data_IF_022098479738
#
_entry.id   IF_022098479738
#
_cell.length_a   1.000
_cell.length_b   1.000
_cell.length_c   1.000
_cell.angle_alpha   90.00
_cell.angle_beta   90.00
_cell.angle_gamma   90.00
#
_symmetry.space_group_name_H-M   'P 1'
#
loop_
_entity.id
_entity.type
_entity.pdbx_description
1 polymer ?
#
# COMPACT_ATOMS: atom_id res chain seq x y z
N UNK A 1 10.70 -24.45 -53.76
CA UNK A 1 10.55 -23.22 -52.89
C UNK A 1 9.90 -23.41 -51.71
N UNK A 2 11.06 -23.75 -50.65
CA UNK A 2 10.55 -24.09 -49.17
C UNK A 2 9.55 -23.30 -48.47
N UNK A 3 8.46 -23.16 -48.24
CA UNK A 3 7.52 -22.15 -47.48
C UNK A 3 7.59 -22.88 -45.39
N UNK A 4 8.22 -21.43 -45.11
CA UNK A 4 8.76 -21.66 -43.76
C UNK A 4 7.30 -22.17 -42.82
N UNK A 5 7.42 -23.64 -42.05
CA UNK A 5 6.19 -24.41 -41.57
C UNK A 5 5.88 -23.24 -39.75
N UNK A 6 5.34 -22.75 -39.94
CA UNK A 6 4.95 -21.19 -39.15
C UNK A 6 3.97 -22.05 -37.97
N UNK A 7 4.35 -22.83 -36.95
CA UNK A 7 4.20 -23.83 -35.81
C UNK A 7 4.44 -22.78 -34.61
N UNK A 8 3.36 -22.41 -34.14
CA UNK A 8 4.15 -21.31 -33.21
C UNK A 8 3.76 -22.69 -32.11
N UNK A 9 4.60 -22.66 -30.95
CA UNK A 9 4.08 -23.66 -29.70
C UNK A 9 3.54 -23.57 -28.87
N UNK A 10 2.65 -24.53 -29.00
CA UNK A 10 1.14 -24.67 -28.34
C UNK A 10 1.46 -24.51 -26.64
N UNK A 11 0.52 -23.47 -26.84
CA UNK A 11 0.91 -22.90 -24.97
C UNK A 11 0.25 -24.30 -24.31
N UNK A 12 0.82 -24.56 -23.93
CA UNK A 12 0.19 -25.72 -22.88
C UNK A 12 -0.41 -25.52 -21.63
N UNK A 13 -1.80 -25.68 -21.99
CA UNK A 13 -3.11 -25.49 -21.39
C UNK A 13 -2.81 -26.71 -19.89
N UNK A 14 -1.66 -26.04 -18.90
CA UNK A 14 -1.89 -26.95 -17.39
C UNK A 14 -3.42 -26.96 -17.08
N UNK A 15 -4.66 -28.02 -17.00
CA UNK A 15 -5.81 -27.58 -16.68
C UNK A 15 -5.14 -28.29 -15.00
N UNK A 16 -5.26 -27.17 -14.36
CA UNK A 16 -5.51 -27.51 -12.52
C UNK A 16 -6.96 -28.21 -12.65
N UNK A 17 -6.71 -29.59 -12.48
CA UNK A 17 -7.77 -30.14 -11.78
C UNK A 17 -7.82 -29.82 -10.20
N UNK A 18 -8.50 -28.86 -9.65
CA UNK A 18 -8.99 -28.89 -8.47
C UNK A 18 -9.71 -30.34 -8.30
N UNK A 19 -9.23 -30.50 -7.29
CA UNK A 19 -9.97 -31.34 -6.51
C UNK A 19 -11.52 -30.84 -5.94
N UNK A 20 -12.91 -32.02 -6.51
CA UNK A 20 -13.83 -31.17 -6.02
C UNK A 20 -13.66 -30.51 -4.86
N UNK A 21 -14.64 -29.80 -4.35
CA UNK A 21 -15.03 -28.77 -3.14
C UNK A 21 -14.77 -30.16 -2.35
N UNK A 22 -13.58 -29.75 -1.04
CA UNK A 22 -12.77 -30.73 -0.13
C UNK A 22 -14.11 -30.76 0.81
N UNK A 23 -15.13 -31.78 1.32
CA UNK A 23 -16.22 -31.52 2.49
C UNK A 23 -15.71 -31.78 3.87
N UNK A 24 -14.40 -30.89 4.14
CA UNK A 24 -14.05 -31.09 5.52
C UNK A 24 -14.61 -29.63 5.76
N UNK A 25 -14.65 -29.30 6.76
CA UNK A 25 -15.18 -28.22 8.04
C UNK A 25 -14.05 -27.42 7.82
N UNK A 26 -14.72 -26.09 7.55
CA UNK A 26 -13.32 -25.00 7.20
C UNK A 26 -12.88 -24.74 8.34
N UNK A 27 -11.38 -24.76 8.17
CA UNK A 27 -10.67 -24.61 9.23
C UNK A 27 -10.80 -23.22 10.63
N UNK A 28 -11.07 -23.82 11.64
CA UNK A 28 -11.55 -23.14 12.71
C UNK A 28 -10.56 -22.13 13.26
N UNK A 29 -9.42 -22.46 13.18
CA UNK A 29 -8.10 -21.69 13.77
C UNK A 29 -7.05 -21.40 13.08
N UNK A 30 -6.72 -20.60 13.15
CA UNK A 30 -5.26 -20.18 13.03
C UNK A 30 -4.21 -19.88 13.31
N UNK A 31 -2.82 -20.15 13.92
CA UNK A 31 -1.95 -19.66 14.34
C UNK A 31 -1.52 -18.02 14.20
N UNK A 32 -1.17 -16.87 15.12
CA UNK A 32 -0.71 -15.93 14.53
C UNK A 32 0.07 -15.47 13.29
N UNK A 33 1.52 -16.34 12.90
CA UNK A 33 2.05 -16.60 12.06
C UNK A 33 1.28 -16.99 10.68
N UNK A 34 0.28 -18.01 10.68
CA UNK A 34 -0.83 -17.93 9.54
C UNK A 34 -1.44 -16.80 9.01
N UNK A 35 -2.07 -16.60 9.91
CA UNK A 35 -2.83 -15.30 9.91
C UNK A 35 -2.05 -14.19 9.14
N UNK A 36 -0.85 -13.66 9.89
CA UNK A 36 -0.28 -12.62 9.56
C UNK A 36 0.20 -13.20 8.04
N UNK A 37 0.46 -14.22 7.47
CA UNK A 37 0.95 -14.64 6.23
C UNK A 37 -0.24 -14.85 4.98
N UNK A 38 -1.68 -14.93 5.39
CA UNK A 38 -2.39 -14.96 4.47
C UNK A 38 -3.08 -13.58 4.64
N UNK A 39 -2.97 -12.66 5.65
CA UNK A 39 -2.68 -11.39 5.49
C UNK A 39 -2.15 -10.48 4.43
N UNK A 40 -0.90 -10.94 4.29
CA UNK A 40 0.69 -10.20 3.96
C UNK A 40 -0.25 -10.82 2.01
N UNK A 41 -0.34 -11.97 1.91
CA UNK A 41 -0.63 -12.71 0.45
C UNK A 41 -2.00 -11.81 0.26
N UNK A 42 -3.42 -11.53 1.05
CA UNK A 42 -4.10 -10.52 0.65
C UNK A 42 -3.46 -9.56 0.25
N UNK A 43 -2.73 -8.94 0.75
CA UNK A 43 -2.49 -7.47 0.62
C UNK A 43 -1.51 -7.38 -0.50
N UNK A 44 -1.01 -8.63 -0.94
CA UNK A 44 0.22 -8.75 -1.76
C UNK A 44 -1.02 -8.29 -3.01
N UNK A 45 -1.89 -9.29 -3.10
CA UNK A 45 -2.72 -9.84 -4.23
C UNK A 45 -3.83 -8.58 -4.49
N UNK A 46 -3.96 -7.51 -3.71
CA UNK A 46 -4.70 -6.52 -3.80
C UNK A 46 -3.79 -5.61 -4.69
N UNK A 47 -2.57 -5.16 -3.93
CA UNK A 47 -1.66 -4.19 -4.10
C UNK A 47 -1.32 -4.22 -5.89
N UNK A 48 -1.05 -5.95 -6.11
CA UNK A 48 -1.04 -6.43 -7.66
C UNK A 48 -2.07 -6.13 -8.62
N UNK A 49 -3.50 -6.03 -7.71
CA UNK A 49 -4.23 -5.46 -9.02
C UNK A 49 -5.30 -4.60 -8.54
N UNK A 50 -4.34 -3.15 -8.19
CA UNK A 50 -4.76 -1.69 -8.36
C UNK A 50 -3.55 -1.34 -8.84
N UNK A 51 -4.33 0.24 -9.33
CA UNK A 51 -3.29 1.06 -10.07
C UNK A 51 -2.81 2.07 -9.17
N UNK A 52 -3.40 2.29 -8.47
CA UNK A 52 -3.17 3.12 -7.18
C UNK A 52 -3.73 2.87 -5.73
N UNK A 53 -3.23 3.64 -4.49
CA UNK A 53 -3.40 3.09 -3.09
C UNK A 53 -3.51 4.70 -2.51
N UNK A 54 -5.07 4.70 -1.74
CA UNK A 54 -5.41 6.26 -1.20
C UNK A 54 -5.20 5.13 0.36
N UNK A 55 -4.59 5.84 0.96
CA UNK A 55 -3.88 5.13 2.65
C UNK A 55 -4.85 6.33 3.29
N UNK A 56 -5.56 5.51 4.67
CA UNK A 56 -6.12 6.64 5.55
C UNK A 56 -6.48 5.98 6.99
N UNK A 57 -5.90 6.71 7.84
CA UNK A 57 -5.84 6.01 9.09
C UNK A 57 -4.92 4.99 9.77
N UNK A 58 -5.66 4.21 10.41
CA UNK A 58 -4.99 2.91 10.53
C UNK A 58 -4.38 2.62 11.70
N UNK A 59 -4.67 1.50 12.63
CA UNK A 59 -4.12 1.63 13.60
C UNK A 59 -2.99 1.20 14.31
N UNK A 60 -2.52 2.00 15.37
CA UNK A 60 -0.90 1.83 15.62
C UNK A 60 -0.29 0.69 16.48
N UNK A 61 -1.50 0.39 17.14
CA UNK A 61 -1.06 -1.41 18.39
C UNK A 61 -2.45 -1.85 17.61
N UNK A 62 -2.36 -3.06 18.49
CA UNK A 62 -3.10 -4.32 18.53
C UNK A 62 -3.73 -4.47 17.11
N UNK A 63 -2.87 -4.43 16.03
CA UNK A 63 -2.95 -5.02 14.41
C UNK A 63 -3.01 -6.02 14.56
N UNK A 64 -3.06 -6.95 13.43
CA UNK A 64 -3.09 -8.56 12.67
C UNK A 64 -2.04 -8.72 11.80
N UNK A 65 -0.98 -9.31 12.08
CA UNK A 65 0.17 -9.30 11.03
C UNK A 65 1.59 -8.90 11.46
N UNK A 66 2.45 -9.31 10.43
CA UNK A 66 4.26 -8.52 10.94
C UNK A 66 4.39 -7.45 11.33
N UNK A 67 3.18 -6.35 10.84
CA UNK A 67 3.47 -5.06 11.07
C UNK A 67 1.88 -4.39 10.41
N UNK A 68 1.59 -3.09 10.95
CA UNK A 68 0.46 -2.43 10.77
C UNK A 68 -0.05 -2.80 9.20
N UNK A 69 -1.23 -3.09 9.23
CA UNK A 69 -1.61 -3.53 7.53
C UNK A 69 -1.54 -2.44 6.67
N UNK A 70 -2.21 -1.04 7.12
CA UNK A 70 -1.44 0.22 6.47
C UNK A 70 -0.16 0.61 5.89
N UNK A 71 0.52 0.12 7.00
CA UNK A 71 2.63 0.40 6.82
C UNK A 71 2.60 -1.08 5.97
N UNK A 72 2.15 -1.93 5.63
CA UNK A 72 2.66 -3.24 4.76
C UNK A 72 2.08 -2.82 2.86
N UNK A 73 0.65 -2.22 3.60
CA UNK A 73 0.48 -1.89 2.09
C UNK A 73 0.69 -0.85 1.34
N UNK A 74 1.50 0.34 2.20
CA UNK A 74 2.57 1.25 1.56
C UNK A 74 3.62 0.99 1.08
N UNK A 75 4.03 -0.24 1.80
CA UNK A 75 5.95 -0.79 1.85
C UNK A 75 4.96 -1.68 0.39
N UNK A 76 4.24 -2.26 0.18
CA UNK A 76 3.97 -2.70 -1.10
C UNK A 76 3.46 -2.06 -2.23
N UNK A 77 3.21 -0.80 -2.43
CA UNK A 77 3.32 0.06 -3.33
C UNK A 77 3.97 0.89 -3.40
N UNK A 78 5.25 1.40 -2.76
CA UNK A 78 6.55 2.01 -2.36
C UNK A 78 7.31 0.76 -3.78
N UNK A 79 7.16 -0.40 -3.28
CA UNK A 79 8.30 -1.90 -3.59
C UNK A 79 7.72 -1.53 -5.40
N UNK A 80 6.41 -1.56 -5.87
CA UNK A 80 6.12 -1.44 -6.93
C UNK A 80 6.26 0.09 -7.69
N UNK A 81 6.67 0.90 -7.01
CA UNK A 81 6.26 2.33 -7.77
C UNK A 81 4.94 2.86 -8.53
N UNK A 82 3.62 2.23 -7.24
CA UNK A 82 2.49 2.56 -7.07
C UNK A 82 1.98 3.78 -6.83
N UNK A 83 0.95 4.42 -7.74
CA UNK A 83 0.77 6.00 -7.32
C UNK A 83 0.16 5.51 -5.70
N UNK A 84 0.43 6.48 -4.85
CA UNK A 84 0.35 6.73 -3.21
C UNK A 84 -0.61 7.88 -2.85
N UNK A 85 -1.89 7.97 -2.55
CA UNK A 85 -2.40 9.06 -1.58
C UNK A 85 -2.63 8.85 -0.72
N UNK A 86 -1.53 9.58 1.06
CA UNK A 86 -1.56 9.47 2.41
C UNK A 86 -2.44 10.66 2.51
N UNK A 87 -3.30 10.33 3.04
CA UNK A 87 -4.89 11.19 3.83
C UNK A 87 -3.88 11.14 5.66
N UNK A 88 -3.68 12.18 5.74
CA UNK A 88 -3.17 12.44 7.29
C UNK A 88 -4.22 12.71 8.52
N UNK A 89 -5.41 13.52 7.79
CA UNK A 89 -5.92 14.48 8.11
C UNK A 89 -6.57 13.46 9.47
N UNK A 90 -6.76 11.98 9.33
CA UNK A 90 -7.35 11.16 10.13
C UNK A 90 -6.71 10.43 10.51
N UNK A 91 -5.15 11.18 10.58
CA UNK A 91 -4.59 10.50 12.16
C UNK A 91 -4.01 9.05 11.70
N UNK A 92 -3.66 8.09 12.77
CA UNK A 92 -3.19 6.50 13.22
C UNK A 92 -2.02 6.37 12.13
N UNK A 93 -1.67 5.33 11.76
CA UNK A 93 -0.31 4.72 11.30
C UNK A 93 -0.32 5.28 9.79
N UNK A 94 -1.40 6.20 8.89
CA UNK A 94 -0.86 6.97 7.78
C UNK A 94 -0.09 8.16 8.32
N UNK A 95 -0.71 8.72 9.42
CA UNK A 95 0.12 10.05 9.39
C UNK A 95 1.53 9.80 10.07
N UNK A 96 2.00 8.21 10.72
CA UNK A 96 3.00 8.56 11.40
C UNK A 96 4.09 7.94 9.99
N UNK A 97 3.21 7.34 8.97
CA UNK A 97 3.76 7.18 7.22
C UNK A 97 4.52 8.42 6.84
N UNK A 98 3.19 9.57 6.86
CA UNK A 98 3.80 11.07 6.10
C UNK A 98 4.73 11.68 7.29
N UNK A 99 4.98 11.46 8.42
CA UNK A 99 5.95 11.61 9.06
C UNK A 99 7.16 11.56 8.44
N UNK A 100 7.02 9.74 8.64
CA UNK A 100 8.34 9.17 8.50
C UNK A 100 9.02 9.76 6.59
N UNK A 101 7.97 9.65 5.98
CA UNK A 101 8.94 9.84 4.04
C UNK A 101 8.58 11.78 3.70
N UNK A 102 7.41 12.25 4.41
CA UNK A 102 7.52 13.89 4.29
C UNK A 102 7.39 14.41 5.16
N UNK A 103 8.06 14.98 5.94
CA UNK A 103 7.75 15.36 7.63
C UNK A 103 7.77 17.10 7.65
N UNK A 104 7.76 17.58 6.16
CA UNK A 104 7.35 18.76 6.67
C UNK A 104 5.60 18.93 5.87
N UNK A 105 4.81 17.72 5.69
CA UNK A 105 3.63 17.31 5.18
C UNK A 105 3.31 17.54 6.31
N UNK A 106 3.44 16.99 7.58
CA UNK A 106 3.07 17.07 8.73
C UNK A 106 3.19 18.17 10.02
N UNK A 107 4.21 18.89 9.78
CA UNK A 107 4.79 20.13 10.70
C UNK A 107 3.20 20.55 11.54
N UNK A 108 2.12 20.76 10.64
CA UNK A 108 0.95 21.50 11.20
C UNK A 108 0.53 20.48 12.39
N UNK A 109 0.89 19.06 12.67
CA UNK A 109 0.11 18.51 13.84
C UNK A 109 0.80 18.08 14.71
N UNK A 110 1.37 18.81 16.40
CA UNK A 110 2.03 18.70 17.09
C UNK A 110 2.08 17.17 17.47
N UNK A 111 3.03 16.64 17.60
CA UNK A 111 3.73 15.62 18.74
C UNK A 111 2.69 15.41 19.85
N UNK A 112 1.96 15.20 20.63
CA UNK A 112 1.18 15.05 21.73
C UNK A 112 1.88 14.65 22.68
N UNK A 113 2.45 15.47 23.84
CA UNK A 113 3.48 14.62 25.04
C UNK A 113 2.27 13.51 25.67
N UNK A 114 2.91 12.44 26.39
CA UNK A 114 2.99 11.37 26.87
C UNK A 114 1.67 10.22 26.14
N UNK A 115 2.09 10.15 24.98
CA UNK A 115 1.42 9.04 23.72
C UNK A 115 2.65 8.04 24.80
N UNK A 116 1.92 6.70 24.15
CA UNK A 116 2.91 5.52 24.79
C UNK A 116 3.57 5.43 23.99
N UNK A 117 4.58 4.40 24.30
CA UNK A 117 5.69 3.63 23.69
C UNK A 117 5.06 3.26 22.08
N UNK A 118 5.53 3.47 21.23
CA UNK A 118 4.94 3.10 19.80
C UNK A 118 5.42 1.57 19.84
N UNK A 119 4.38 0.05 19.14
CA UNK A 119 4.45 -0.90 18.90
C UNK A 119 5.86 -1.33 18.28
N UNK A 120 6.69 -1.61 18.59
CA UNK A 120 7.98 -2.05 17.90
C UNK A 120 7.76 -2.22 16.36
N UNK A 121 6.72 -3.58 16.36
CA UNK A 121 6.76 -3.85 14.63
C UNK A 121 6.29 -2.22 13.58
N UNK A 122 5.19 -1.08 14.32
CA UNK A 122 5.01 0.15 13.85
C UNK A 122 6.37 0.85 13.44
N UNK A 123 7.62 0.75 14.41
CA UNK A 123 8.80 1.50 14.14
C UNK A 123 9.70 0.26 13.25
N UNK A 124 9.80 -0.68 13.43
CA UNK A 124 10.86 -1.25 12.45
C UNK A 124 9.95 -1.33 10.65
N UNK A 125 8.12 -1.21 10.92
CA UNK A 125 7.94 -1.00 9.45
C UNK A 125 8.05 0.28 8.71
N UNK A 126 8.03 1.23 9.33
CA UNK A 126 8.06 2.81 9.05
C UNK A 126 9.90 3.09 8.73
N UNK A 127 10.48 2.24 9.57
CA UNK A 127 12.07 2.26 8.99
C UNK A 127 12.22 1.75 7.48
N UNK A 128 11.04 0.63 7.49
CA UNK A 128 11.98 0.32 6.24
C UNK A 128 11.14 0.84 5.06
N UNK A 129 9.82 1.69 5.46
CA UNK A 129 9.58 2.15 4.09
C UNK A 129 10.83 3.39 3.99
N UNK A 130 11.60 4.09 4.98
CA UNK A 130 12.60 4.92 4.43
C UNK A 130 13.74 4.27 3.67
N UNK A 131 13.75 3.31 4.38
CA UNK A 131 15.03 2.63 3.73
C UNK A 131 14.64 2.20 2.19
N UNK A 132 13.34 2.15 1.55
CA UNK A 132 12.72 1.58 0.66
C UNK A 132 12.97 2.90 -0.69
N UNK A 133 12.21 3.89 -0.38
CA UNK A 133 12.28 4.99 -0.76
C UNK A 133 13.59 5.44 -0.78
N UNK A 134 14.71 5.72 -0.10
CA UNK A 134 16.51 6.12 -0.07
C UNK A 134 16.87 4.71 -1.22
N UNK A 135 16.47 4.25 -1.08
CA UNK A 135 17.34 2.86 -2.04
C UNK A 135 17.02 3.00 -3.43
N UNK A 136 15.83 3.72 -3.73
CA UNK A 136 15.28 3.96 -4.99
C UNK A 136 15.18 5.38 -5.55
N UNK A 137 16.00 6.35 -4.47
CA UNK A 137 15.97 7.64 -5.17
C UNK A 137 15.14 8.63 -5.76
N UNK A 138 13.49 7.78 -5.16
CA UNK A 138 12.72 8.96 -5.29
C UNK A 138 11.85 9.45 -4.64
N UNK A 139 10.46 10.10 -4.18
CA UNK A 139 9.91 10.71 -3.41
C UNK A 139 8.83 9.76 -2.64
N UNK A 140 8.79 8.81 -3.63
CA UNK A 140 7.56 7.79 -2.73
C UNK A 140 5.84 8.20 -3.17
N UNK A 141 6.05 9.40 -3.48
CA UNK A 141 4.59 9.34 -4.30
C UNK A 141 3.86 8.88 -5.38
N UNK A 142 4.57 9.57 -6.51
CA UNK A 142 4.57 9.15 -7.93
C UNK A 142 2.42 9.21 -8.18
N UNK A 143 1.34 10.26 -8.00
CA UNK A 143 0.53 10.20 -7.77
C UNK A 143 0.26 11.43 -8.95
N UNK A 144 1.18 11.85 -9.32
CA UNK A 144 0.85 12.89 -10.40
C UNK A 144 0.29 14.35 -9.47
N UNK A 145 0.39 14.48 -7.88
CA UNK A 145 0.18 15.65 -7.58
C UNK A 145 1.48 16.61 -7.20
N UNK A 146 1.08 17.91 -7.09
CA UNK A 146 2.29 18.97 -6.84
C UNK A 146 2.60 18.73 -5.31
N UNK A 147 3.79 18.93 -4.95
CA UNK A 147 3.25 19.65 -3.59
C UNK A 147 2.57 19.89 -2.62
N UNK A 148 2.16 21.16 -3.30
CA UNK A 148 1.45 21.46 -2.70
C UNK A 148 -0.33 20.95 -2.44
N UNK A 149 -0.31 20.02 -3.10
CA UNK A 149 -1.66 19.45 -3.38
C UNK A 149 -1.02 18.32 -2.18
N UNK A 150 -0.63 17.42 -2.18
CA UNK A 150 0.20 16.54 -1.64
C UNK A 150 -0.07 17.32 -0.08
N UNK A 151 0.78 17.86 0.28
CA UNK A 151 0.39 18.87 1.53
C UNK A 151 -0.90 18.83 1.97
N UNK A 152 -2.26 19.68 0.76
CA UNK A 152 -3.05 19.76 0.99
C UNK A 152 -4.20 18.35 1.30
N UNK A 153 -3.75 17.12 0.79
CA UNK A 153 -4.44 15.91 0.96
C UNK A 153 -3.95 15.39 2.54
N UNK A 154 -2.11 15.42 2.72
CA UNK A 154 -1.91 15.25 4.03
C UNK A 154 -2.45 15.68 5.16
N UNK A 155 -3.25 17.39 4.77
CA UNK A 155 -3.78 17.62 6.16
C UNK A 155 -5.25 17.74 5.86
N UNK A 156 -5.86 16.73 5.07
CA UNK A 156 -7.18 16.34 4.67
C UNK A 156 -7.97 15.67 5.57
N UNK A 157 -9.17 15.96 5.86
CA UNK A 157 -10.53 15.04 6.68
C UNK A 157 -11.67 14.84 6.15
N UNK A 158 -11.79 15.43 4.87
CA UNK A 158 -12.72 16.24 3.98
C UNK A 158 -12.94 14.65 2.88
N UNK A 159 -13.65 14.30 2.80
CA UNK A 159 -13.79 13.12 1.41
C UNK A 159 -14.15 14.09 0.15
N UNK A 160 -14.38 14.84 0.44
CA UNK A 160 -14.84 15.20 -1.24
C UNK A 160 -13.36 16.36 -1.81
N UNK A 161 -12.56 16.45 -0.72
CA UNK A 161 -11.25 17.15 -0.92
C UNK A 161 -10.49 16.03 -1.18
N UNK A 162 -10.52 14.65 -0.60
CA UNK A 162 -9.56 13.58 -0.69
C UNK A 162 -9.89 13.33 -2.24
N UNK A 163 -11.01 13.10 -2.94
CA UNK A 163 -11.84 12.62 -4.16
C UNK A 163 -11.49 13.82 -4.89
N UNK A 164 -11.21 15.14 -5.00
CA UNK A 164 -10.69 15.76 -5.82
C UNK A 164 -9.38 15.72 -6.41
N UNK A 165 -8.62 15.18 -4.93
CA UNK A 165 -6.75 15.49 -5.31
C UNK A 165 -6.31 14.52 -6.03
N UNK A 166 -7.67 13.28 -5.81
CA UNK A 166 -6.73 11.79 -6.02
C UNK A 166 -7.35 11.86 -7.54
N UNK A 167 -8.42 12.50 -7.90
CA UNK A 167 -9.04 12.89 -9.14
C UNK A 167 -8.08 13.58 -10.19
N UNK A 168 -7.60 14.74 -9.64
CA UNK A 168 -6.31 15.35 -9.98
C UNK A 168 -5.33 14.34 -10.59
N UNK A 169 -4.72 13.78 -9.42
CA UNK A 169 -3.23 12.86 -9.75
C UNK A 169 -3.80 12.21 -10.76
N UNK A 170 -4.75 11.37 -10.58
CA UNK A 170 -5.21 10.18 -11.77
C UNK A 170 -5.47 10.70 -12.94
N UNK A 171 -6.27 11.91 -13.08
CA UNK A 171 -5.84 12.32 -14.33
C UNK A 171 -4.85 13.08 -15.47
N UNK A 172 -3.65 13.25 -14.09
CA UNK A 172 -2.43 13.95 -15.04
C UNK A 172 -1.25 12.42 -15.12
N UNK A 173 -1.64 11.42 -14.29
CA UNK A 173 -0.72 10.11 -14.84
C UNK A 173 -1.51 10.04 -16.23
N UNK A 174 -3.08 9.42 -16.35
CA UNK A 174 -3.37 8.65 -17.35
C UNK A 174 -3.32 10.26 -18.50
N UNK A 175 -2.93 11.63 -18.11
CA UNK A 175 -3.04 12.26 -19.73
C UNK A 175 -1.21 12.04 -20.42
N UNK A 176 -0.70 11.61 -19.69
CA UNK A 176 0.84 11.44 -20.34
C UNK A 176 0.73 10.00 -21.02
N UNK A 177 -0.35 9.10 -21.30
CA UNK A 177 0.11 8.38 -22.10
C UNK A 177 -0.64 9.01 -23.59
#
# INVERSE_FOLDING_TARGET
ESHPDCRAPLTQIVALYLEGPVNEPPQQSFTSEERAAALSGLRTFMTDNSDARIVIGGKRAGFEGAMPGIVEEVLFSLERRQPLYLVGGFGGATLDVIRTLHPTYAEWLPVLPGAPEPDQRLTNGLARLDEVVSAQQWDGYENGLVEKENRLLAASYRPSEIAALVGVGMGRLLAID
#
